data_IF_754070062468
#
_entry.id   IF_754070062468
#
_cell.length_a   1.000
_cell.length_b   1.000
_cell.length_c   1.000
_cell.angle_alpha   90.00
_cell.angle_beta   90.00
_cell.angle_gamma   90.00
#
_symmetry.space_group_name_H-M   'P 1'
#
loop_
_entity.id
_entity.type
_entity.pdbx_description
1 polymer ?
#
# COMPACT_ATOMS: atom_id res chain seq x y z
N UNK A 1 3.37 -15.90 -16.50
CA UNK A 1 2.94 -15.33 -15.33
C UNK A 1 4.03 -14.95 -14.54
N UNK A 2 4.69 -13.84 -14.79
CA UNK A 2 5.36 -13.32 -13.71
C UNK A 2 5.59 -12.77 -12.05
N UNK A 3 6.08 -12.73 -11.23
CA UNK A 3 5.80 -12.41 -9.94
C UNK A 3 7.33 -11.28 -9.77
N UNK A 4 7.03 -10.04 -9.27
CA UNK A 4 8.06 -8.91 -9.34
C UNK A 4 7.75 -9.11 -7.55
N UNK A 5 8.72 -9.05 -6.76
CA UNK A 5 8.81 -8.41 -5.62
C UNK A 5 9.82 -7.15 -5.84
N UNK A 6 8.44 -6.16 -4.35
CA UNK A 6 9.08 -4.59 -4.67
C UNK A 6 9.41 -4.47 -3.22
N UNK A 7 10.47 -4.70 -2.85
CA UNK A 7 11.04 -4.55 -1.13
C UNK A 7 11.67 -2.92 -1.01
N UNK A 8 12.09 -2.52 -0.12
CA UNK A 8 12.79 -1.51 0.43
C UNK A 8 12.84 -0.22 -0.38
N UNK A 9 12.15 0.31 -1.17
CA UNK A 9 11.53 1.62 -2.05
C UNK A 9 12.30 2.69 -0.92
N UNK A 10 13.18 3.42 -1.44
CA UNK A 10 13.25 4.70 -0.43
C UNK A 10 12.79 5.68 -1.45
N UNK A 11 12.59 5.68 -2.71
CA UNK A 11 12.78 6.98 -3.43
C UNK A 11 11.87 6.71 -4.56
N UNK A 12 10.82 8.43 -5.20
CA UNK A 12 10.09 7.84 -6.44
C UNK A 12 11.32 7.14 -7.29
N UNK A 13 12.29 7.91 -7.63
CA UNK A 13 13.40 7.44 -9.02
C UNK A 13 13.60 5.75 -8.75
N UNK A 14 14.15 5.33 -7.47
CA UNK A 14 13.92 4.14 -7.45
C UNK A 14 12.86 3.08 -7.81
N UNK A 15 11.60 3.75 -7.30
CA UNK A 15 10.34 3.11 -7.39
C UNK A 15 9.93 3.21 -9.66
N UNK A 16 10.43 4.42 -9.83
CA UNK A 16 10.91 4.56 -11.20
C UNK A 16 11.51 3.36 -12.36
N UNK A 17 12.66 3.16 -11.80
CA UNK A 17 13.80 2.27 -12.01
C UNK A 17 13.23 1.29 -11.82
N UNK A 18 12.78 0.95 -11.01
CA UNK A 18 12.44 -0.83 -11.02
C UNK A 18 11.17 -1.34 -11.65
N UNK A 19 10.51 -0.33 -11.87
CA UNK A 19 9.01 -0.91 -12.34
C UNK A 19 9.29 -0.86 -14.49
N UNK A 20 10.48 -0.30 -14.61
CA UNK A 20 10.84 -0.32 -15.85
C UNK A 20 11.02 -1.72 -16.95
N UNK A 21 11.44 -2.65 -16.34
CA UNK A 21 11.29 -4.08 -16.09
C UNK A 21 10.23 -4.87 -16.32
N UNK A 22 8.92 -4.18 -15.65
CA UNK A 22 7.55 -4.68 -15.75
C UNK A 22 7.14 -4.37 -17.14
N UNK A 23 6.62 -5.52 -17.90
CA UNK A 23 6.28 -6.02 -19.01
C UNK A 23 4.77 -6.14 -19.02
N UNK A 24 4.26 -5.50 -19.84
CA UNK A 24 2.87 -5.22 -20.21
C UNK A 24 2.14 -6.57 -21.25
N UNK A 25 3.25 -7.37 -21.85
CA UNK A 25 3.03 -8.57 -22.57
C UNK A 25 2.68 -9.75 -22.01
N UNK A 26 2.90 -9.57 -21.00
CA UNK A 26 2.56 -10.67 -20.16
C UNK A 26 1.94 -10.59 -18.15
N UNK A 27 1.59 -11.39 -18.32
CA UNK A 27 0.57 -11.61 -16.84
C UNK A 27 1.49 -11.12 -15.75
N UNK A 28 1.56 -10.53 -14.72
CA UNK A 28 2.36 -10.05 -13.77
C UNK A 28 1.81 -10.19 -12.70
N UNK A 29 2.08 -10.40 -11.36
CA UNK A 29 1.94 -10.10 -10.01
C UNK A 29 3.01 -9.00 -9.35
N UNK A 30 2.66 -7.57 -8.84
CA UNK A 30 3.70 -7.42 -8.01
C UNK A 30 3.34 -7.48 -6.84
N UNK A 31 4.17 -7.82 -5.71
CA UNK A 31 4.16 -8.52 -4.46
C UNK A 31 5.25 -6.77 -4.34
N UNK A 32 3.95 -6.15 -3.34
CA UNK A 32 4.67 -4.68 -3.02
C UNK A 32 4.87 -4.84 -1.17
N UNK A 33 5.80 -4.09 -1.06
CA UNK A 33 6.60 -3.95 0.77
C UNK A 33 5.82 -2.79 1.19
N UNK A 34 5.64 -1.66 2.14
CA UNK A 34 5.43 -0.62 2.35
C UNK A 34 6.81 0.25 1.95
N UNK A 35 6.28 1.13 1.17
CA UNK A 35 7.54 1.79 1.18
C UNK A 35 8.40 2.49 2.75
N UNK A 36 9.79 2.19 2.09
CA UNK A 36 10.81 2.45 3.75
C UNK A 36 10.36 3.78 4.35
N UNK A 37 9.94 5.16 3.43
CA UNK A 37 9.20 6.10 4.64
C UNK A 37 8.21 6.24 5.03
N UNK A 38 7.60 5.68 4.05
CA UNK A 38 6.02 5.24 4.73
C UNK A 38 6.31 4.51 6.05
N UNK A 39 6.90 3.47 6.07
CA UNK A 39 7.03 2.94 7.21
C UNK A 39 7.54 3.31 7.99
N UNK A 40 8.27 4.08 8.15
CA UNK A 40 9.30 4.42 9.15
C UNK A 40 8.39 5.81 10.22
N UNK A 41 7.59 6.46 9.23
CA UNK A 41 7.03 7.45 9.32
C UNK A 41 5.51 6.61 10.50
N UNK A 42 5.10 5.90 9.90
CA UNK A 42 3.65 5.29 10.45
C UNK A 42 4.55 4.63 11.91
N UNK A 43 5.73 3.89 11.75
CA UNK A 43 6.20 3.69 12.88
C UNK A 43 6.10 4.61 14.19
N UNK A 44 6.79 5.55 13.91
CA UNK A 44 6.77 7.19 14.58
C UNK A 44 5.32 7.31 15.19
N UNK A 45 4.36 7.35 14.53
CA UNK A 45 3.08 7.43 14.99
C UNK A 45 2.76 6.39 16.03
N UNK A 46 3.15 5.06 15.38
CA UNK A 46 2.81 3.99 16.47
C UNK A 46 3.66 4.36 18.44
N UNK A 47 4.30 4.73 17.97
CA UNK A 47 5.48 5.19 19.15
C UNK A 47 4.47 6.37 19.95
N UNK A 48 4.40 7.15 19.35
CA UNK A 48 3.87 8.39 19.80
C UNK A 48 2.20 7.82 20.40
N UNK A 49 1.23 6.96 19.89
CA UNK A 49 0.14 6.45 20.05
C UNK A 49 0.66 5.52 21.25
N UNK A 50 1.62 4.71 21.53
CA UNK A 50 1.56 4.05 22.77
C UNK A 50 2.48 4.96 23.70
N UNK A 51 2.83 5.85 23.93
CA UNK A 51 2.91 7.17 24.90
C UNK A 51 1.84 7.86 25.05
N UNK A 52 0.44 7.44 24.31
CA UNK A 52 -0.84 8.10 24.56
C UNK A 52 -0.61 9.87 24.03
N UNK A 53 0.24 10.18 23.51
CA UNK A 53 0.74 11.55 22.70
C UNK A 53 -0.21 11.92 21.91
N UNK A 54 -1.18 12.47 22.19
CA UNK A 54 -2.25 12.29 20.76
C UNK A 54 -1.90 13.58 19.67
N UNK A 55 -1.72 14.75 20.68
CA UNK A 55 -1.54 16.12 19.55
C UNK A 55 -0.01 15.67 18.82
N UNK A 56 0.62 14.68 19.47
CA UNK A 56 1.66 14.74 18.67
C UNK A 56 1.37 13.81 17.41
N UNK A 57 0.67 12.19 17.66
CA UNK A 57 0.22 11.66 16.58
C UNK A 57 -0.26 12.15 15.36
N UNK A 58 -1.45 13.27 15.57
CA UNK A 58 -2.17 14.33 14.82
C UNK A 58 -0.82 15.16 13.60
N UNK A 59 -0.11 15.51 14.81
CA UNK A 59 0.90 16.59 14.02
C UNK A 59 1.88 15.50 13.06
N UNK A 60 2.16 14.42 13.33
CA UNK A 60 2.92 13.53 12.74
C UNK A 60 2.07 13.21 11.40
N UNK A 61 0.58 12.91 11.41
CA UNK A 61 -0.01 12.39 10.69
C UNK A 61 -0.02 13.58 9.22
N UNK A 62 -0.30 14.70 9.96
CA UNK A 62 -0.47 15.90 8.84
C UNK A 62 0.84 15.74 7.94
N UNK A 63 2.20 15.83 8.94
CA UNK A 63 3.50 15.96 8.33
C UNK A 63 3.65 14.51 7.03
N UNK A 64 2.73 13.35 6.95
CA UNK A 64 2.85 12.23 6.43
C UNK A 64 1.78 12.08 5.48
N UNK A 65 0.72 13.14 5.33
CA UNK A 65 0.00 13.53 4.76
C UNK A 65 0.91 14.28 3.53
N UNK A 66 1.68 14.91 3.62
CA UNK A 66 2.33 15.86 2.94
C UNK A 66 3.73 15.32 2.03
N UNK A 67 3.67 14.28 2.93
CA UNK A 67 5.01 13.34 2.27
C UNK A 67 4.55 12.62 1.59
N UNK A 68 3.44 11.83 1.52
CA UNK A 68 2.90 11.55 0.55
C UNK A 68 2.21 12.02 -0.79
N UNK A 69 1.95 13.54 -0.56
CA UNK A 69 2.00 14.53 -1.53
C UNK A 69 3.15 14.73 -2.45
N UNK A 70 4.47 14.65 -1.37
CA UNK A 70 5.45 14.96 -2.25
C UNK A 70 5.83 13.33 -3.01
N UNK A 71 5.53 12.27 -2.76
CA UNK A 71 5.73 11.24 -3.42
C UNK A 71 4.72 11.31 -5.04
N UNK A 72 3.59 11.58 -4.41
CA UNK A 72 2.91 12.01 -5.90
C UNK A 72 3.78 12.81 -7.16
N UNK A 73 4.06 14.21 -6.42
CA UNK A 73 4.78 14.97 -7.31
C UNK A 73 5.69 14.70 -7.96
N UNK A 74 6.58 13.93 -7.32
CA UNK A 74 7.54 13.33 -7.93
C UNK A 74 7.57 12.22 -9.11
N UNK A 75 6.38 11.41 -8.62
CA UNK A 75 5.52 9.98 -9.82
C UNK A 75 4.61 10.34 -10.59
N UNK A 76 3.95 11.50 -10.53
CA UNK A 76 2.67 12.05 -11.41
C UNK A 76 3.26 13.45 -12.55
N UNK A 77 2.78 13.20 -12.95
CA UNK A 77 2.74 15.12 -13.77
C UNK A 77 1.04 15.27 -14.25
N UNK A 78 0.11 14.18 -14.00
CA UNK A 78 -1.36 14.96 -14.06
C UNK A 78 -1.58 15.43 -13.10
N UNK A 79 -1.97 16.88 -13.01
CA UNK A 79 -2.74 17.13 -11.52
C UNK A 79 -4.22 16.39 -11.11
N UNK A 80 -4.69 15.96 -12.21
CA UNK A 80 -5.96 15.30 -11.99
C UNK A 80 -5.78 13.84 -11.27
N UNK A 81 -4.97 13.47 -11.96
CA UNK A 81 -4.01 11.61 -11.45
C UNK A 81 -3.40 12.27 -10.05
N UNK A 82 -3.13 12.86 -9.82
CA UNK A 82 -2.76 13.76 -7.69
C UNK A 82 -3.68 13.92 -7.81
N UNK A 83 -4.67 14.51 -7.74
CA UNK A 83 -5.44 14.97 -7.18
C UNK A 83 -6.63 13.91 -6.67
N UNK A 84 -6.59 12.50 -7.29
CA UNK A 84 -7.45 11.26 -7.72
C UNK A 84 -6.64 10.53 -6.33
N UNK A 85 -5.29 10.90 -6.80
CA UNK A 85 -4.44 9.94 -5.92
C UNK A 85 -4.90 10.47 -4.38
N UNK A 86 -4.06 11.39 -4.17
CA UNK A 86 -4.24 12.16 -3.02
C UNK A 86 -5.49 12.16 -2.23
N UNK A 87 -6.89 11.85 -2.64
CA UNK A 87 -8.06 11.81 -2.15
C UNK A 87 -8.19 10.20 -1.85
N UNK A 88 -7.72 9.32 -2.58
CA UNK A 88 -7.90 7.67 -2.32
C UNK A 88 -6.83 7.75 -0.89
N UNK A 89 -5.31 8.16 -1.04
CA UNK A 89 -4.91 7.95 0.51
C UNK A 89 -5.40 8.96 1.45
N UNK A 90 -5.89 9.75 1.22
CA UNK A 90 -6.48 10.62 2.86
C UNK A 90 -7.70 9.71 3.13
N UNK A 91 -8.41 9.09 2.81
CA UNK A 91 -9.00 7.81 3.10
C UNK A 91 -8.33 7.17 4.23
N UNK A 92 -7.31 6.90 4.16
CA UNK A 92 -6.53 5.72 5.19
C UNK A 92 -6.42 6.27 5.62
N UNK A 93 -5.21 7.91 5.18
CA UNK A 93 -4.96 8.90 6.66
C UNK A 93 -6.22 9.21 7.54
N UNK A 94 -7.09 9.42 7.05
CA UNK A 94 -8.80 9.79 8.16
C UNK A 94 -9.22 8.20 8.74
N UNK A 95 -8.82 7.28 8.16
CA UNK A 95 -8.84 5.85 9.03
C UNK A 95 -8.09 6.09 10.03
N UNK A 96 -6.92 5.97 9.78
CA UNK A 96 -5.93 5.87 11.02
C UNK A 96 -5.80 7.25 12.30
N UNK A 97 -6.19 8.07 11.59
CA UNK A 97 -5.96 9.23 12.59
C UNK A 97 -7.84 8.85 13.62
N UNK A 98 -8.79 8.20 12.67
CA UNK A 98 -9.83 8.31 13.57
C UNK A 98 -9.38 7.06 14.31
N UNK A 99 -9.08 6.08 14.39
CA UNK A 99 -8.46 4.85 15.02
C UNK A 99 -7.97 5.28 15.99
N UNK A 100 -6.55 6.25 15.85
CA UNK A 100 -6.14 6.55 16.96
C UNK A 100 -6.69 7.89 18.32
N UNK A 101 -7.93 8.56 17.43
CA UNK A 101 -8.59 9.21 18.66
C UNK A 101 -9.62 8.36 19.32
N UNK A 102 -10.34 7.26 18.51
CA UNK A 102 -11.37 6.53 19.03
C UNK A 102 -11.24 5.61 19.97
N UNK A 103 -10.19 4.61 20.24
CA UNK A 103 -9.54 3.92 20.44
C UNK A 103 -7.60 3.86 20.89
N UNK A 104 -7.36 4.70 21.64
CA UNK A 104 -5.47 4.99 21.49
C UNK A 104 -5.06 3.90 22.15
N UNK A 105 -6.07 2.30 23.21
CA UNK A 105 -5.11 1.71 23.80
C UNK A 105 -5.60 0.39 23.36
N UNK A 106 -6.06 0.27 22.27
CA UNK A 106 -6.68 -1.24 21.56
C UNK A 106 -6.23 -1.02 19.83
N UNK A 107 -5.60 -0.36 20.13
CA UNK A 107 -4.72 -0.02 18.15
C UNK A 107 -4.07 -1.02 18.07
N UNK A 108 -3.52 -2.12 17.17
CA UNK A 108 -2.67 -3.26 17.06
C UNK A 108 -1.84 -1.83 15.97
N UNK A 109 -0.28 -1.97 16.18
CA UNK A 109 0.67 -0.99 15.10
C UNK A 109 0.33 -1.81 13.94
N UNK A 110 0.08 -3.26 13.65
CA UNK A 110 -0.42 -3.90 12.18
C UNK A 110 -1.08 -3.46 11.79
N UNK A 111 -2.49 -2.18 12.14
CA UNK A 111 -3.46 -2.19 12.13
C UNK A 111 -3.11 -0.83 10.88
N UNK A 112 -2.14 0.13 11.73
CA UNK A 112 -1.34 1.21 11.12
C UNK A 112 -0.68 0.75 9.92
N UNK A 113 0.16 -0.29 10.34
CA UNK A 113 1.04 -1.04 9.23
C UNK A 113 0.18 -1.22 7.50
N UNK A 114 -0.71 -1.83 8.06
CA UNK A 114 -1.96 -2.26 6.67
C UNK A 114 -1.93 -1.14 6.12
N UNK A 115 -2.54 0.18 6.50
CA UNK A 115 -2.96 1.58 5.95
C UNK A 115 -1.84 2.02 5.21
N UNK A 116 -0.32 1.65 5.46
CA UNK A 116 0.96 1.81 4.78
C UNK A 116 1.37 1.26 3.79
N UNK A 117 0.77 0.08 4.14
CA UNK A 117 0.61 -0.71 2.58
C UNK A 117 -0.06 -0.44 1.86
N UNK A 118 -1.43 -0.20 2.04
CA UNK A 118 -2.53 0.27 0.97
C UNK A 118 -2.14 1.69 0.25
N UNK A 119 -1.51 2.72 1.04
CA UNK A 119 -1.30 3.47 0.65
C UNK A 119 -0.06 3.66 -0.40
N UNK A 120 1.18 2.99 -0.18
CA UNK A 120 2.14 2.36 -0.88
C UNK A 120 1.78 1.71 -2.27
N UNK A 121 0.55 0.73 -2.02
CA UNK A 121 0.00 0.10 -3.34
C UNK A 121 -1.04 0.86 -3.98
N UNK A 122 -1.59 2.29 -3.47
CA UNK A 122 -2.05 2.78 -4.14
C UNK A 122 -1.20 4.11 -5.16
N UNK A 123 0.11 4.83 -5.05
CA UNK A 123 1.20 5.60 -4.98
C UNK A 123 1.61 4.86 -6.14
N UNK A 124 1.53 3.34 -5.73
CA UNK A 124 2.18 2.65 -7.16
C UNK A 124 1.17 2.18 -8.80
N UNK A 125 0.28 2.28 -7.60
CA UNK A 125 -0.85 1.81 -8.80
C UNK A 125 -1.13 3.32 -9.90
N UNK A 126 -1.41 4.08 -9.64
CA UNK A 126 -1.44 5.95 -10.32
C UNK A 126 -0.25 5.91 -11.10
N UNK A 127 0.98 5.48 -10.40
CA UNK A 127 1.72 5.61 -11.11
C UNK A 127 2.44 4.76 -12.46
N UNK A 128 2.02 3.38 -12.26
CA UNK A 128 1.13 2.38 -13.48
C UNK A 128 0.62 3.00 -14.51
N UNK A 129 -0.60 3.57 -13.90
CA UNK A 129 -2.00 4.17 -14.56
C UNK A 129 -1.08 5.12 -15.79
N UNK A 130 -0.56 6.16 -15.15
CA UNK A 130 0.24 7.22 -15.86
C UNK A 130 1.14 6.76 -16.53
N UNK A 131 1.81 5.70 -16.47
CA UNK A 131 2.54 5.11 -17.11
C UNK A 131 1.99 4.21 -18.51
N UNK A 132 0.68 4.11 -18.88
CA UNK A 132 -0.38 3.54 -19.46
C UNK A 132 -0.55 2.00 -19.07
N UNK A 133 0.09 1.54 -18.06
CA UNK A 133 -0.08 0.12 -17.19
C UNK A 133 -1.22 0.05 -16.85
N UNK A 134 -2.35 -0.98 -16.95
CA UNK A 134 -3.63 -1.33 -17.10
C UNK A 134 -3.54 -2.29 -15.62
N UNK A 135 -3.25 -1.96 -14.25
CA UNK A 135 -3.15 -2.34 -13.00
C UNK A 135 -4.47 -2.51 -12.35
N UNK A 136 -4.13 -3.42 -11.26
CA UNK A 136 -5.35 -3.99 -10.40
C UNK A 136 -4.93 -4.23 -9.05
N UNK A 137 -5.38 -3.42 -8.10
CA UNK A 137 -4.97 -3.54 -6.40
C UNK A 137 -5.63 -4.85 -6.04
N UNK A 138 -5.20 -5.61 -5.55
CA UNK A 138 -5.73 -7.20 -4.45
C UNK A 138 -5.31 -6.66 -3.45
N UNK A 139 -6.00 -6.44 -2.44
CA UNK A 139 -6.21 -6.54 -1.23
C UNK A 139 -5.75 -7.57 -0.50
N UNK A 140 -4.51 -7.81 0.24
CA UNK A 140 -4.22 -9.30 0.76
C UNK A 140 -5.23 -9.48 2.08
N UNK A 141 -5.74 -8.77 2.12
CA UNK A 141 -7.05 -9.21 3.35
C UNK A 141 -8.02 -9.81 2.37
N UNK A 142 -8.48 -9.82 1.07
CA UNK A 142 -9.23 -10.80 0.65
C UNK A 142 -8.94 -11.85 0.24
N UNK A 143 -7.78 -12.45 -0.29
CA UNK A 143 -7.33 -14.12 -0.31
C UNK A 143 -6.05 -14.50 0.87
N UNK A 144 -5.73 -13.52 1.76
CA UNK A 144 -4.27 -14.34 2.56
C UNK A 144 -5.51 -14.46 4.14
N UNK A 145 -5.01 -15.83 4.65
CA UNK A 145 -5.71 -16.48 6.17
C UNK A 145 -4.67 -17.10 6.35
N UNK A 146 -4.35 -16.97 7.56
CA UNK A 146 -3.05 -17.90 8.39
C UNK A 146 -4.26 -18.91 9.00
N UNK A 147 -3.79 -19.99 8.91
CA UNK A 147 -3.90 -21.10 10.03
C UNK A 147 -4.05 -21.07 11.46
N UNK A 148 -4.62 -21.77 12.42
CA UNK A 148 -4.21 -22.25 13.45
C UNK A 148 -2.68 -21.97 14.22
N UNK A 149 -1.85 -22.89 13.53
CA UNK A 149 -0.29 -22.33 13.47
C UNK A 149 -0.01 -21.55 13.10
N UNK A 150 -0.54 -20.24 12.83
CA UNK A 150 -0.38 -18.98 12.45
C UNK A 150 0.84 -19.06 11.37
N UNK A 151 0.67 -19.91 10.48
CA UNK A 151 1.02 -19.85 8.71
C UNK A 151 0.30 -19.96 7.76
N UNK A 152 0.26 -19.32 6.47
CA UNK A 152 -0.71 -19.20 5.75
C UNK A 152 -1.18 -20.19 5.19
N UNK A 153 -2.63 -20.18 4.94
CA UNK A 153 -2.97 -21.63 5.09
C UNK A 153 -3.33 -21.39 3.41
N UNK A 154 -2.07 -22.02 2.72
CA UNK A 154 -1.83 -22.06 1.12
C UNK A 154 -2.69 -22.56 0.28
N UNK A 155 -3.34 -23.26 0.67
CA UNK A 155 -4.92 -24.13 -0.40
C UNK A 155 -6.48 -23.20 -0.33
N UNK A 156 -6.28 -22.27 1.06
CA UNK A 156 -6.99 -21.24 0.86
C UNK A 156 -6.73 -20.07 0.00
N UNK A 157 -5.53 -19.61 0.29
CA UNK A 157 -4.97 -18.73 -0.50
C UNK A 157 -4.87 -18.67 -1.84
N UNK A 158 -4.41 -20.00 -2.57
CA UNK A 158 -4.25 -20.70 -3.82
C UNK A 158 -5.48 -20.14 -5.00
N UNK A 159 -6.55 -20.68 -3.84
CA UNK A 159 -7.96 -21.07 -4.54
C UNK A 159 -8.67 -19.23 -4.33
N UNK A 160 -8.12 -18.71 -3.79
CA UNK A 160 -8.58 -16.84 -3.62
C UNK A 160 -8.14 -16.16 -4.54
N UNK A 161 -6.84 -16.54 -4.75
CA UNK A 161 -5.82 -15.90 -6.21
C UNK A 161 -6.45 -16.37 -7.36
N UNK A 162 -6.73 -17.73 -7.61
CA UNK A 162 -7.16 -18.66 -8.89
C UNK A 162 -9.02 -17.55 -9.13
N UNK A 163 -9.64 -17.39 -8.03
CA UNK A 163 -10.82 -16.81 -8.42
C UNK A 163 -10.93 -15.78 -8.63
N UNK A 164 -9.88 -14.77 -8.29
CA UNK A 164 -9.76 -13.17 -8.33
C UNK A 164 -8.89 -13.41 -9.52
N UNK A 165 -8.29 -14.16 -9.77
CA UNK A 165 -7.44 -13.92 -11.51
C UNK A 165 -8.47 -14.02 -12.19
N UNK A 166 -9.40 -14.78 -12.58
CA UNK A 166 -10.67 -15.15 -13.23
C UNK A 166 -11.16 -14.31 -13.19
N UNK A 167 -11.94 -13.28 -11.99
CA UNK A 167 -12.22 -12.12 -12.54
C UNK A 167 -11.95 -11.03 -12.77
N UNK A 168 -10.99 -10.89 -13.02
CA UNK A 168 -10.01 -9.99 -13.61
C UNK A 168 -8.99 -10.30 -14.77
N UNK A 169 -9.47 -10.90 -16.00
CA UNK A 169 -8.95 -11.56 -16.86
C UNK A 169 -8.26 -10.38 -17.61
N UNK A 170 -8.69 -9.28 -18.27
CA UNK A 170 -8.07 -8.43 -18.84
C UNK A 170 -7.22 -7.14 -18.50
N UNK A 171 -6.90 -7.53 -17.04
CA UNK A 171 -5.75 -6.72 -15.85
C UNK A 171 -4.52 -7.55 -16.08
N UNK A 172 -3.40 -6.61 -16.99
CA UNK A 172 -1.88 -7.24 -17.01
C UNK A 172 -1.29 -7.63 -15.66
N UNK A 173 -1.33 -6.37 -14.89
CA UNK A 173 -0.33 -6.37 -13.85
C UNK A 173 -1.52 -6.18 -12.03
N UNK A 174 -1.21 -6.79 -11.53
CA UNK A 174 -2.14 -7.10 -10.28
C UNK A 174 -1.05 -6.81 -8.89
N UNK A 175 -1.37 -5.52 -8.36
CA UNK A 175 -0.78 -5.18 -7.05
C UNK A 175 -1.24 -6.10 -6.10
N UNK A 176 -0.30 -6.36 -5.25
CA UNK A 176 -0.75 -6.97 -3.68
C UNK A 176 0.66 -6.59 -2.69
N UNK A 177 0.02 -6.53 -1.49
CA UNK A 177 0.88 -6.48 -0.29
C UNK A 177 1.77 -7.62 0.32
N UNK A 178 2.60 -7.49 0.53
CA UNK A 178 3.62 -8.22 0.86
C UNK A 178 3.29 -9.04 2.86
N UNK A 179 2.65 -7.45 3.16
CA UNK A 179 2.23 -8.40 4.72
C UNK A 179 0.82 -8.01 4.90
N UNK A 180 0.30 -8.57 5.94
CA UNK A 180 -0.75 -8.16 6.21
C UNK A 180 -0.77 -7.34 7.04
#
# INVERSE_FOLDING_TARGET
MKVYNLENIKSAAELKHRTEVISMNERSIIVLDTFTGIAQKLQAVSISLFHLDIEKVMNQLQDFENDCGNWLDNLLSSEMQKAEAAKEIKVHIDQISRLCNENPNIIDDHEIMAHGAMISSLILSHYLEECTKKNFILNSCHFMRLGLDRKPDIKYVKKNVEELMKACPDVPILITQSRL
#
